data_IF_858302583327
#
_entry.id   IF_858302583327
#
_cell.length_a   1.000
_cell.length_b   1.000
_cell.length_c   1.000
_cell.angle_alpha   90.00
_cell.angle_beta   90.00
_cell.angle_gamma   90.00
#
_symmetry.space_group_name_H-M   'P 1'
#
loop_
_entity.id
_entity.type
_entity.pdbx_description
1 polymer ?
#
# COMPACT_ATOMS: atom_id res chain seq x y z
N UNK A 1 7.11 -22.92 -2.26
CA UNK A 1 6.61 -21.79 -2.25
C UNK A 1 7.09 -20.78 -0.89
N UNK A 2 8.02 -19.81 -1.45
CA UNK A 2 8.39 -18.90 -0.66
C UNK A 2 8.09 -17.34 -0.82
N UNK A 3 6.65 -17.56 -1.12
CA UNK A 3 6.79 -16.05 -1.77
C UNK A 3 6.54 -14.84 -0.45
N UNK A 4 7.44 -13.65 -0.95
CA UNK A 4 7.15 -13.02 0.00
C UNK A 4 7.40 -12.87 1.35
N UNK A 5 8.14 -13.99 2.48
CA UNK A 5 8.00 -14.71 3.99
C UNK A 5 6.82 -14.99 3.91
N UNK A 6 5.84 -15.15 3.11
CA UNK A 6 4.52 -15.89 3.59
C UNK A 6 3.71 -14.64 4.85
N UNK A 7 4.26 -13.74 4.98
CA UNK A 7 3.53 -12.69 5.98
C UNK A 7 2.16 -12.67 5.71
N UNK A 8 1.52 -12.43 4.65
CA UNK A 8 0.56 -11.80 4.21
C UNK A 8 0.05 -12.07 3.09
N UNK A 9 -0.89 -12.36 1.72
CA UNK A 9 -1.32 -12.15 0.77
C UNK A 9 -1.50 -11.23 0.21
N UNK A 10 -1.19 -11.15 -1.50
CA UNK A 10 -1.28 -9.85 -2.40
C UNK A 10 -2.73 -9.23 -2.12
N UNK A 11 -4.25 -9.95 -1.52
CA UNK A 11 -5.63 -9.17 -1.46
C UNK A 11 -5.42 -8.75 -0.18
N UNK A 12 -4.52 -9.28 0.75
CA UNK A 12 -4.92 -8.52 2.38
C UNK A 12 -4.02 -7.21 2.47
N UNK A 13 -2.62 -7.26 1.48
CA UNK A 13 -1.79 -5.92 1.32
C UNK A 13 -2.27 -4.70 0.79
N UNK A 14 -3.44 -5.62 -0.63
CA UNK A 14 -3.84 -4.28 -0.85
C UNK A 14 -4.88 -4.00 -0.11
N UNK A 15 -5.96 -4.60 0.96
CA UNK A 15 -7.03 -3.92 1.59
C UNK A 15 -6.04 -3.36 2.84
N UNK A 16 -4.94 -3.71 3.80
CA UNK A 16 -4.18 -2.72 4.77
C UNK A 16 -3.97 -1.25 3.83
N UNK A 17 -3.68 -0.79 2.65
CA UNK A 17 -3.66 0.11 1.32
C UNK A 17 -5.10 0.77 1.20
N UNK A 18 -6.19 -0.03 0.97
CA UNK A 18 -7.42 0.64 0.55
C UNK A 18 -8.00 0.71 1.40
N UNK A 19 -8.08 -0.11 2.51
CA UNK A 19 -9.13 0.03 3.81
C UNK A 19 -8.49 0.61 5.22
N UNK A 20 -6.91 1.16 4.82
CA UNK A 20 -6.22 1.91 6.08
C UNK A 20 -5.41 2.86 5.85
N UNK A 21 -3.94 2.61 5.49
CA UNK A 21 -3.47 3.58 5.20
C UNK A 21 -3.35 4.63 4.15
N UNK A 22 -4.38 4.22 2.99
CA UNK A 22 -4.53 5.12 1.87
C UNK A 22 -5.46 5.98 1.74
N UNK A 23 -6.21 5.20 3.01
CA UNK A 23 -7.56 6.27 2.99
C UNK A 23 -7.04 7.81 3.97
N UNK A 24 -6.13 7.98 5.06
CA UNK A 24 -5.30 9.52 5.35
C UNK A 24 -4.55 9.96 4.07
N UNK A 25 -3.81 9.06 3.36
CA UNK A 25 -3.12 9.43 1.90
C UNK A 25 -3.94 10.15 0.72
N UNK A 26 -5.16 9.64 0.50
CA UNK A 26 -6.01 10.68 0.15
C UNK A 26 -6.14 12.35 0.49
N UNK A 27 -5.86 12.77 1.73
CA UNK A 27 -6.16 13.69 1.39
C UNK A 27 -4.92 14.43 2.06
N UNK A 28 -4.10 13.98 3.29
CA UNK A 28 -2.74 14.26 3.99
C UNK A 28 -1.60 13.57 3.38
N UNK A 29 -0.57 14.38 3.46
CA UNK A 29 0.87 13.76 3.12
C UNK A 29 1.71 12.89 4.25
N UNK A 30 2.23 12.29 4.44
CA UNK A 30 3.01 11.31 4.90
C UNK A 30 3.40 12.00 6.28
N UNK A 31 4.58 13.27 5.69
CA UNK A 31 4.93 14.09 6.98
C UNK A 31 3.83 15.16 7.84
N UNK A 32 2.45 14.98 7.05
CA UNK A 32 1.64 15.98 8.28
C UNK A 32 1.49 14.67 8.56
N UNK A 33 0.96 13.46 8.30
CA UNK A 33 0.97 12.12 9.10
C UNK A 33 1.29 11.99 10.22
N UNK A 34 2.63 12.21 10.07
CA UNK A 34 3.87 12.15 11.21
C UNK A 34 3.81 13.09 12.32
N UNK A 35 3.30 14.15 11.95
CA UNK A 35 2.82 15.38 12.91
C UNK A 35 1.32 15.42 13.94
N UNK A 36 0.43 15.25 12.82
CA UNK A 36 -0.70 14.68 13.67
C UNK A 36 -1.15 13.33 14.71
N UNK A 37 0.09 12.39 14.22
CA UNK A 37 -0.19 11.38 14.92
C UNK A 37 0.46 11.08 16.22
N UNK A 38 0.91 12.33 16.45
CA UNK A 38 1.42 12.72 17.93
C UNK A 38 0.73 14.25 18.76
N UNK A 39 0.17 13.85 20.01
CA UNK A 39 -0.54 14.79 20.47
C UNK A 39 0.59 16.23 20.40
N UNK A 40 2.15 16.03 20.64
CA UNK A 40 2.54 17.31 20.54
C UNK A 40 3.55 17.68 19.61
N UNK A 41 3.32 16.99 18.02
CA UNK A 41 3.61 17.07 16.57
C UNK A 41 4.76 16.24 16.12
N UNK A 42 5.47 16.25 15.29
CA UNK A 42 6.90 15.51 14.43
C UNK A 42 7.53 15.62 15.50
N UNK A 43 8.34 16.32 16.51
CA UNK A 43 9.22 16.13 17.59
C UNK A 43 8.55 14.85 18.53
N UNK A 44 7.70 15.22 19.50
CA UNK A 44 6.66 14.20 19.56
C UNK A 44 6.85 12.67 19.43
N UNK A 45 6.28 12.62 18.02
CA UNK A 45 6.16 11.29 17.84
C UNK A 45 7.60 10.94 17.17
N UNK A 46 8.83 11.39 16.78
CA UNK A 46 9.78 10.78 16.80
C UNK A 46 10.83 10.54 18.20
N UNK A 47 10.22 11.00 19.30
CA UNK A 47 10.70 10.40 20.34
C UNK A 47 10.25 9.28 20.83
N UNK A 48 8.75 8.91 20.40
CA UNK A 48 7.96 7.49 20.55
C UNK A 48 8.36 6.67 19.17
N UNK A 49 8.74 6.68 17.84
CA UNK A 49 8.61 5.99 17.16
C UNK A 49 9.80 5.48 16.33
N UNK A 50 11.14 6.92 16.98
CA UNK A 50 11.97 6.90 16.30
C UNK A 50 12.83 4.90 16.10
N UNK A 51 12.90 4.83 17.34
CA UNK A 51 14.11 3.66 17.65
C UNK A 51 13.09 2.39 16.95
N UNK A 52 11.55 2.03 16.80
CA UNK A 52 11.11 1.28 16.21
C UNK A 52 10.95 1.81 14.42
N UNK A 53 10.90 2.32 14.37
CA UNK A 53 11.68 3.24 12.44
C UNK A 53 12.68 2.56 12.59
N UNK A 54 13.56 2.61 12.94
CA UNK A 54 15.04 2.09 12.86
C UNK A 54 14.89 0.82 13.02
N UNK A 55 14.89 0.13 13.51
CA UNK A 55 14.46 -1.12 13.55
C UNK A 55 13.78 -2.14 12.16
N UNK A 56 12.24 -1.47 12.21
CA UNK A 56 12.18 -2.33 11.05
C UNK A 56 12.91 -1.66 9.65
N UNK A 57 13.20 -0.49 9.02
CA UNK A 57 13.95 -0.57 8.06
C UNK A 57 15.39 -0.79 8.13
N UNK A 58 16.08 -1.14 9.09
CA UNK A 58 17.21 -1.91 9.51
C UNK A 58 16.64 -3.64 9.24
N UNK A 59 15.62 -3.95 9.05
CA UNK A 59 15.24 -5.22 8.80
C UNK A 59 14.78 -5.55 7.60
N UNK A 60 14.64 -4.86 6.65
CA UNK A 60 14.64 -4.60 5.38
C UNK A 60 15.29 -5.44 4.93
N UNK A 61 14.87 -6.61 3.80
CA UNK A 61 15.57 -7.53 2.95
C UNK A 61 16.46 -6.74 1.73
N UNK A 62 17.32 -7.23 0.78
CA UNK A 62 17.46 -6.49 -0.33
C UNK A 62 16.65 -5.92 -1.46
N UNK A 63 17.07 -5.50 -2.28
CA UNK A 63 16.55 -4.74 -3.42
C UNK A 63 15.63 -5.95 -4.14
N UNK A 64 14.21 -6.48 -4.36
CA UNK A 64 13.66 -7.65 -5.15
C UNK A 64 14.08 -7.89 -6.45
N UNK A 65 14.59 -8.88 -7.34
CA UNK A 65 14.64 -9.10 -8.65
C UNK A 65 13.53 -8.77 -9.25
N UNK A 66 12.06 -8.94 -8.65
CA UNK A 66 11.39 -8.37 -9.28
C UNK A 66 10.65 -9.49 -10.71
N UNK A 67 11.42 -10.79 -10.68
CA UNK A 67 11.47 -11.63 -11.69
C UNK A 67 11.31 -13.04 -10.71
N UNK A 68 11.35 -14.26 -11.38
CA UNK A 68 11.52 -15.37 -11.15
C UNK A 68 10.07 -16.22 -10.76
N UNK A 69 9.70 -17.07 -9.88
CA UNK A 69 8.66 -17.63 -9.01
C UNK A 69 7.68 -16.62 -8.21
N UNK A 70 8.58 -15.91 -7.04
CA UNK A 70 8.30 -15.06 -6.53
C UNK A 70 6.80 -13.88 -7.76
N UNK A 71 7.38 -13.41 -8.60
CA UNK A 71 6.61 -12.93 -9.29
C UNK A 71 5.39 -13.37 -10.00
N UNK A 72 6.24 -14.29 -10.56
CA UNK A 72 4.89 -14.97 -11.09
C UNK A 72 3.50 -15.27 -10.02
N UNK A 73 4.40 -15.91 -9.04
CA UNK A 73 3.12 -16.37 -7.70
C UNK A 73 1.90 -14.66 -7.85
N UNK A 74 3.25 -13.72 -7.22
CA UNK A 74 2.31 -12.04 -7.04
C UNK A 74 1.25 -12.49 -8.58
N UNK A 75 1.24 -12.37 -9.20
CA UNK A 75 0.66 -12.39 -11.00
C UNK A 75 -0.32 -13.55 -10.93
N UNK A 76 0.03 -14.59 -10.37
CA UNK A 76 -0.84 -15.43 -10.07
C UNK A 76 -2.15 -15.00 -9.30
N UNK A 77 -2.12 -14.48 -8.50
CA UNK A 77 -3.09 -14.27 -7.41
C UNK A 77 -3.65 -12.50 -7.52
N UNK A 78 -2.83 -12.04 -8.65
CA UNK A 78 -3.61 -11.05 -8.90
C UNK A 78 -4.49 -11.18 -10.05
N UNK A 79 -4.01 -11.82 -11.04
CA UNK A 79 -4.98 -12.78 -11.79
C UNK A 79 -5.99 -13.14 -11.71
N UNK A 80 -6.28 -13.55 -10.43
CA UNK A 80 -7.36 -14.53 -9.68
C UNK A 80 -8.11 -13.56 -8.72
N UNK A 81 -7.94 -12.71 -8.20
CA UNK A 81 -8.59 -11.38 -8.26
C UNK A 81 -8.87 -10.68 -9.54
N UNK A 82 -8.30 -10.56 -10.22
CA UNK A 82 -8.63 -9.27 -11.73
C UNK A 82 -8.29 -10.43 -12.85
N UNK A 83 -8.85 -10.95 -13.64
CA UNK A 83 -8.75 -11.78 -14.94
C UNK A 83 -8.12 -10.62 -15.43
N UNK A 84 -6.34 -11.25 -16.18
CA UNK A 84 -5.79 -10.33 -17.30
C UNK A 84 -5.93 -9.82 -18.77
N UNK A 85 -7.54 -10.56 -19.15
CA UNK A 85 -8.25 -10.49 -20.20
C UNK A 85 -8.69 -9.01 -20.39
N UNK A 86 -8.33 -8.35 -21.10
CA UNK A 86 -8.92 -6.85 -22.07
C UNK A 86 -10.22 -6.38 -21.41
N UNK A 87 -11.09 -7.32 -21.15
CA UNK A 87 -12.78 -6.82 -20.65
C UNK A 87 -12.41 -6.51 -18.99
N UNK A 88 -11.66 -7.38 -18.24
CA UNK A 88 -11.74 -7.72 -16.50
C UNK A 88 -10.75 -6.22 -16.72
N UNK A 89 -9.57 -5.92 -17.22
CA UNK A 89 -8.83 -4.67 -16.94
C UNK A 89 -9.42 -3.39 -17.47
N UNK A 90 -10.33 -3.36 -18.56
CA UNK A 90 -11.11 -1.92 -18.74
C UNK A 90 -12.03 -1.59 -17.88
N UNK A 91 -12.69 -2.74 -17.25
CA UNK A 91 -13.76 -2.75 -16.38
C UNK A 91 -13.35 -2.11 -14.84
N UNK A 92 -12.21 -2.80 -14.60
CA UNK A 92 -11.23 -2.33 -13.32
C UNK A 92 -10.67 -0.97 -13.60
N UNK A 93 -10.23 -0.24 -14.96
CA UNK A 93 -9.67 0.96 -14.96
C UNK A 93 -10.85 1.54 -14.72
N UNK A 94 -11.76 1.73 -15.23
CA UNK A 94 -13.14 2.60 -15.44
C UNK A 94 -13.48 2.08 -13.91
N UNK A 95 -13.46 1.69 -13.13
CA UNK A 95 -13.82 1.44 -12.25
C UNK A 95 -12.90 2.58 -11.37
N UNK A 96 -11.68 2.45 -10.67
CA UNK A 96 -10.86 3.44 -10.54
C UNK A 96 -11.13 4.52 -10.71
N UNK A 97 -10.84 4.81 -12.58
CA UNK A 97 -11.01 6.16 -12.90
C UNK A 97 -12.61 6.99 -12.38
N UNK A 98 -13.41 6.27 -12.04
CA UNK A 98 -14.58 6.50 -11.53
C UNK A 98 -14.71 6.97 -10.15
N UNK A 99 -13.82 6.54 -9.47
CA UNK A 99 -13.46 6.63 -7.45
C UNK A 99 -12.65 8.08 -7.59
N UNK A 100 -11.68 7.96 -8.49
CA UNK A 100 -10.59 9.82 -8.54
C UNK A 100 -11.63 10.45 -9.23
N UNK A 101 -12.35 10.61 -9.83
CA UNK A 101 -13.41 11.49 -10.31
C UNK A 101 -14.13 11.88 -8.91
N UNK A 102 -14.88 10.60 -8.04
CA UNK A 102 -15.68 10.78 -6.93
C UNK A 102 -14.80 11.74 -6.53
N UNK A 103 -13.14 11.69 -5.53
CA UNK A 103 -12.16 11.93 -4.79
C UNK A 103 -11.93 13.53 -5.31
N UNK A 104 -11.70 13.52 -6.63
CA UNK A 104 -11.36 14.53 -7.15
C UNK A 104 -12.47 16.04 -6.88
N UNK A 105 -13.76 15.54 -6.76
CA UNK A 105 -15.00 16.08 -6.53
C UNK A 105 -14.78 16.60 -5.02
N UNK A 106 -14.59 15.75 -4.09
CA UNK A 106 -14.37 15.29 -2.68
C UNK A 106 -13.13 16.70 -2.47
N UNK A 107 -12.38 16.73 -2.82
CA UNK A 107 -11.30 17.14 -1.98
C UNK A 107 -11.23 19.09 -2.71
N UNK A 108 -12.13 19.32 -3.78
CA UNK A 108 -12.40 20.36 -3.99
C UNK A 108 -13.21 21.29 -3.14
#
# INVERSE_FOLDING_TARGET
MKDVDGVISVQDIDLVMSEGLGMRYAFIGPMETIHLNAPEGLEDYLSRYREGMKRVLSSFGPVPEFSGEEAKSINQEMCDLIPSDQDHLSARRQRRDHLLMGLARLKK
#
